data_IF_184529005814
#
_entry.id   IF_184529005814
#
_cell.length_a   1.000
_cell.length_b   1.000
_cell.length_c   1.000
_cell.angle_alpha   90.00
_cell.angle_beta   90.00
_cell.angle_gamma   90.00
#
_symmetry.space_group_name_H-M   'P 1'
#
loop_
_entity.id
_entity.type
_entity.pdbx_description
1 polymer ?
#
# COMPACT_ATOMS: atom_id res chain seq x y z
N UNK A 1 -19.07 2.13 0.25
CA UNK A 1 -17.95 2.06 -1.06
C UNK A 1 -17.83 2.74 -2.31
N UNK A 2 -17.25 2.74 -3.01
CA UNK A 2 -16.85 3.65 -4.09
C UNK A 2 -16.28 2.67 -5.11
N UNK A 3 -17.04 3.15 -6.50
CA UNK A 3 -16.75 2.06 -7.90
C UNK A 3 -16.07 2.93 -8.88
N UNK A 4 -15.33 2.25 -9.32
CA UNK A 4 -14.83 2.68 -10.35
C UNK A 4 -14.41 1.47 -11.72
N UNK A 5 -15.02 1.78 -13.09
CA UNK A 5 -15.24 0.71 -13.82
C UNK A 5 -15.13 1.24 -15.23
N UNK A 6 -15.00 -0.02 -16.40
CA UNK A 6 -14.72 0.60 -17.52
C UNK A 6 -15.19 -1.15 -17.98
N UNK A 7 -14.90 -1.47 -19.50
CA UNK A 7 -15.10 -2.64 -20.00
C UNK A 7 -14.40 -4.12 -19.43
N UNK A 8 -13.69 -3.57 -18.94
CA UNK A 8 -12.68 -5.21 -18.75
C UNK A 8 -12.76 -5.49 -16.82
N UNK A 9 -12.17 -4.22 -16.47
CA UNK A 9 -12.21 -3.99 -14.79
C UNK A 9 -13.56 -3.13 -14.07
N UNK A 10 -13.60 -3.84 -12.90
CA UNK A 10 -14.11 -3.17 -11.43
C UNK A 10 -13.63 -3.18 -10.16
N UNK A 11 -13.01 -1.63 -10.08
CA UNK A 11 -12.50 -1.37 -8.69
C UNK A 11 -13.50 -1.28 -7.60
N UNK A 12 -12.97 -1.64 -6.25
CA UNK A 12 -13.97 -1.45 -5.24
C UNK A 12 -13.34 -0.54 -4.51
N UNK A 13 -13.28 0.68 -3.96
CA UNK A 13 -12.20 1.45 -3.23
C UNK A 13 -13.22 1.74 -2.15
N UNK A 14 -12.50 1.75 -0.92
CA UNK A 14 -13.37 2.43 0.74
C UNK A 14 -13.39 3.66 0.76
N UNK A 15 -14.93 4.23 0.82
CA UNK A 15 -14.97 5.39 0.90
C UNK A 15 -14.47 6.59 1.85
N UNK A 16 -13.88 6.74 2.09
CA UNK A 16 -13.23 7.88 4.06
C UNK A 16 -14.52 8.77 4.15
N UNK A 17 -15.59 8.97 3.23
CA UNK A 17 -16.78 9.84 3.92
C UNK A 17 -17.94 8.83 4.53
N UNK A 18 -17.79 7.74 3.92
CA UNK A 18 -19.13 6.72 4.53
C UNK A 18 -18.68 5.58 5.57
N UNK A 19 -19.41 5.90 6.68
CA UNK A 19 -19.06 5.29 8.01
C UNK A 19 -19.23 3.59 8.00
N UNK A 20 -19.80 3.31 7.33
CA UNK A 20 -19.56 1.67 7.29
C UNK A 20 -18.23 1.14 6.64
N UNK A 21 -17.20 2.01 5.65
CA UNK A 21 -15.78 1.87 5.20
C UNK A 21 -14.92 2.57 6.11
N UNK A 22 -15.26 3.67 6.68
CA UNK A 22 -14.05 4.22 8.09
C UNK A 22 -14.26 2.98 9.35
N UNK A 23 -15.22 2.07 9.44
CA UNK A 23 -14.78 0.71 9.88
C UNK A 23 -13.41 -0.16 9.70
N UNK A 24 -13.38 -0.12 8.59
CA UNK A 24 -12.43 -0.99 7.69
C UNK A 24 -11.12 -0.39 7.93
N UNK A 25 -11.08 0.60 7.88
CA UNK A 25 -9.74 1.38 7.50
C UNK A 25 -8.24 1.83 8.96
N UNK A 26 -9.23 1.90 9.98
CA UNK A 26 -7.86 1.75 11.18
C UNK A 26 -7.17 3.18 11.34
N UNK A 27 -6.03 3.24 11.51
CA UNK A 27 -5.17 3.70 11.85
C UNK A 27 -3.65 3.78 10.60
N UNK A 28 -3.85 2.91 10.27
CA UNK A 28 -2.73 1.99 9.58
C UNK A 28 -2.06 3.04 8.21
N UNK A 29 -3.32 2.88 7.50
CA UNK A 29 -3.16 2.61 5.98
C UNK A 29 -4.26 4.08 5.95
N UNK A 30 -3.81 4.68 4.41
CA UNK A 30 -4.05 6.13 4.13
C UNK A 30 -5.96 5.88 3.57
N UNK A 31 -6.58 6.29 4.16
CA UNK A 31 -8.07 6.37 3.60
C UNK A 31 -8.73 6.60 2.30
N UNK A 32 -7.88 7.63 1.84
CA UNK A 32 -8.17 8.57 0.68
C UNK A 32 -7.51 7.80 -0.40
N UNK A 33 -8.56 6.70 -1.66
CA UNK A 33 -8.00 6.01 -2.76
C UNK A 33 -7.11 4.82 -2.37
N UNK A 34 -8.21 4.23 -0.89
CA UNK A 34 -7.92 2.50 -0.70
C UNK A 34 -8.49 2.23 -1.51
N UNK A 35 -7.99 1.12 -2.13
CA UNK A 35 -8.55 0.14 -3.33
C UNK A 35 -8.76 -1.23 -2.62
N UNK A 36 -9.99 -1.76 -2.04
CA UNK A 36 -10.10 -2.41 -1.81
C UNK A 36 -10.28 -4.14 -2.50
N UNK A 37 -10.62 -3.85 -3.23
CA UNK A 37 -10.52 -5.11 -4.61
C UNK A 37 -10.63 -4.90 -5.95
N UNK A 38 -10.02 -5.60 -6.99
CA UNK A 38 -9.98 -5.63 -8.44
C UNK A 38 -10.80 -6.69 -8.46
N UNK A 39 -11.60 -6.09 -9.64
CA UNK A 39 -12.86 -7.59 -10.55
C UNK A 39 -12.04 -7.49 -11.76
N UNK A 40 -11.99 -8.73 -12.53
CA UNK A 40 -12.41 -8.72 -14.08
C UNK A 40 -13.72 -9.22 -13.89
N UNK A 41 -14.64 -8.45 -14.90
CA UNK A 41 -15.91 -8.84 -15.58
C UNK A 41 -16.12 -10.41 -15.88
N UNK A 42 -15.34 -10.80 -15.92
CA UNK A 42 -15.21 -12.39 -16.37
C UNK A 42 -14.52 -13.77 -15.07
N UNK A 43 -13.42 -12.96 -14.84
CA UNK A 43 -12.63 -13.80 -13.85
C UNK A 43 -13.11 -14.04 -12.66
N UNK A 44 -13.60 -12.44 -11.96
CA UNK A 44 -13.98 -12.25 -10.84
C UNK A 44 -12.42 -11.69 -10.26
N UNK A 45 -12.68 -11.55 -8.53
CA UNK A 45 -11.47 -11.16 -7.95
C UNK A 45 -10.13 -11.56 -8.10
N UNK A 46 -9.43 -10.41 -7.82
CA UNK A 46 -7.55 -10.43 -8.25
C UNK A 46 -6.91 -10.24 -7.74
N UNK A 47 -7.61 -9.45 -6.21
CA UNK A 47 -6.24 -9.42 -5.27
C UNK A 47 -7.64 -9.54 -4.00
N UNK A 48 -6.18 -10.03 -3.06
CA UNK A 48 -6.34 -10.87 -1.65
C UNK A 48 -5.83 -9.98 -0.71
N UNK A 49 -5.98 -10.53 0.24
CA UNK A 49 -5.76 -9.85 1.94
C UNK A 49 -4.84 -11.12 2.68
N UNK A 50 -4.65 -10.63 3.95
CA UNK A 50 -3.90 -11.66 4.97
C UNK A 50 -4.84 -12.64 5.13
N UNK A 51 -5.60 -12.20 5.38
CA UNK A 51 -7.15 -12.80 6.27
C UNK A 51 -8.00 -13.42 4.97
N UNK A 52 -7.59 -12.95 4.02
CA UNK A 52 -8.39 -13.67 2.35
C UNK A 52 -9.01 -15.11 2.51
N UNK A 53 -10.38 -15.42 2.30
CA UNK A 53 -11.42 -14.52 1.85
C UNK A 53 -12.17 -13.94 2.86
N UNK A 54 -12.28 -14.22 4.17
CA UNK A 54 -12.81 -13.62 5.39
C UNK A 54 -13.29 -11.84 5.19
N UNK A 55 -14.49 -11.91 5.04
CA UNK A 55 -15.25 -10.77 4.85
C UNK A 55 -15.28 -9.54 5.33
N UNK A 56 -14.49 -9.52 7.23
CA UNK A 56 -14.29 -8.85 7.87
C UNK A 56 -13.02 -9.15 8.27
N UNK A 57 -12.15 -8.39 7.09
CA UNK A 57 -10.43 -8.43 8.23
C UNK A 57 -10.52 -7.18 9.13
N UNK A 58 -9.86 -7.41 9.85
CA UNK A 58 -9.68 -6.29 10.63
C UNK A 58 -8.68 -5.39 9.85
N UNK A 59 -9.07 -4.02 10.27
CA UNK A 59 -8.33 -3.08 9.55
C UNK A 59 -6.95 -2.88 9.84
N UNK A 60 -6.64 -3.12 10.61
CA UNK A 60 -4.64 -3.34 10.92
C UNK A 60 -4.18 -4.23 9.41
N UNK A 61 -4.73 -5.51 9.60
CA UNK A 61 -4.48 -6.88 8.49
C UNK A 61 -5.00 -6.14 6.88
N UNK A 62 -5.86 -5.71 6.74
CA UNK A 62 -6.68 -4.80 5.37
C UNK A 62 -6.58 -5.92 4.26
N UNK A 63 -6.95 -5.37 3.02
CA UNK A 63 -6.86 -6.00 1.69
C UNK A 63 -6.54 -5.14 0.62
N UNK A 64 -6.64 -5.73 0.05
CA UNK A 64 -6.76 -5.18 -1.88
C UNK A 64 -5.31 -4.67 -1.90
N UNK A 65 -5.51 -3.07 -2.17
CA UNK A 65 -4.44 -2.52 -2.90
C UNK A 65 -3.98 -1.23 -1.77
N UNK A 66 -3.76 -1.29 -0.53
CA UNK A 66 -3.80 -0.82 0.36
C UNK A 66 -2.32 0.32 0.28
N UNK A 67 -1.94 1.44 0.80
CA UNK A 67 -0.48 2.10 0.76
C UNK A 67 -1.13 3.32 2.21
N UNK A 68 0.59 3.43 2.97
CA UNK A 68 0.45 3.72 3.96
C UNK A 68 1.28 4.92 3.81
N UNK A 69 1.38 6.01 4.84
CA UNK A 69 2.32 6.63 5.49
C UNK A 69 2.77 6.28 6.81
N UNK A 70 3.84 6.02 6.86
CA UNK A 70 4.59 5.43 8.42
C UNK A 70 4.33 6.90 9.28
N UNK A 71 4.03 6.58 10.40
CA UNK A 71 3.54 7.71 11.74
C UNK A 71 5.33 7.12 12.23
N UNK A 72 5.86 6.03 12.37
CA UNK A 72 6.52 5.85 13.20
C UNK A 72 7.72 4.77 11.74
N UNK A 73 9.24 4.91 11.82
CA UNK A 73 9.99 4.38 11.08
C UNK A 73 10.02 2.89 11.49
N UNK A 74 10.55 1.61 11.07
CA UNK A 74 10.40 0.54 11.27
C UNK A 74 11.10 -0.43 12.57
N UNK A 75 11.89 0.78 12.93
CA UNK A 75 12.33 0.07 14.50
C UNK A 75 12.13 1.39 15.60
N UNK A 76 10.93 2.08 15.13
CA UNK A 76 9.62 2.43 16.37
C UNK A 76 10.79 3.80 16.77
N UNK A 77 11.36 4.83 15.77
CA UNK A 77 11.40 6.23 15.89
C UNK A 77 10.11 7.10 15.30
N UNK A 78 9.82 8.09 16.70
CA UNK A 78 8.98 8.99 16.04
C UNK A 78 8.85 9.89 14.52
N UNK A 79 7.87 9.63 13.61
CA UNK A 79 8.07 10.63 12.23
C UNK A 79 7.21 11.55 12.47
N UNK A 80 5.73 10.82 12.94
CA UNK A 80 4.95 12.48 13.18
C UNK A 80 4.38 12.31 14.56
N UNK A 81 5.03 12.25 15.45
CA UNK A 81 4.53 12.33 16.95
C UNK A 81 5.54 13.48 17.96
N UNK A 82 4.54 14.00 18.71
CA UNK A 82 4.55 14.96 19.94
C UNK A 82 4.45 14.09 21.28
N UNK A 83 5.19 13.80 21.75
CA UNK A 83 4.74 13.08 23.49
C UNK A 83 3.80 12.20 22.70
N UNK A 84 2.23 12.06 22.88
CA UNK A 84 1.47 10.72 23.10
C UNK A 84 0.57 11.55 21.58
N UNK A 85 0.56 12.30 21.10
CA UNK A 85 -0.21 12.57 20.27
C UNK A 85 0.57 12.32 18.98
N UNK A 86 0.06 12.02 18.09
CA UNK A 86 -0.07 11.98 16.54
C UNK A 86 -0.34 12.02 15.21
N UNK A 87 -0.05 12.17 13.81
CA UNK A 87 -0.51 12.56 12.78
C UNK A 87 -0.53 11.31 11.75
N UNK A 88 -1.66 10.64 11.77
CA UNK A 88 -1.60 9.57 10.74
C UNK A 88 -1.87 10.23 9.37
N UNK A 89 -0.72 10.63 8.64
CA UNK A 89 -0.88 11.24 7.12
C UNK A 89 -2.06 10.64 6.09
N UNK A 90 -3.01 10.77 6.04
CA UNK A 90 -4.32 10.18 5.76
C UNK A 90 -5.59 9.25 6.17
N UNK A 91 -4.79 9.32 7.77
CA UNK A 91 -6.10 8.66 8.44
C UNK A 91 -6.51 9.22 9.58
N UNK A 92 -5.83 10.79 10.20
CA UNK A 92 -6.11 11.33 11.19
C UNK A 92 -5.30 11.45 12.42
N UNK A 93 -5.78 12.15 13.10
CA UNK A 93 -5.38 12.32 14.54
C UNK A 93 -4.87 10.89 15.30
N UNK A 94 -3.80 10.71 15.84
CA UNK A 94 -3.15 9.85 16.87
C UNK A 94 -3.30 10.21 18.34
N UNK A 95 -3.53 9.10 19.28
CA UNK A 95 -2.79 8.85 20.16
C UNK A 95 -2.16 7.47 20.82
N UNK A 96 -1.22 7.68 21.70
CA UNK A 96 -0.66 6.24 21.86
C UNK A 96 -1.10 6.37 23.56
N UNK A 97 -1.02 5.30 24.00
CA UNK A 97 -1.12 4.98 25.40
C UNK A 97 0.12 4.38 25.88
N UNK A 98 -0.01 3.83 27.50
CA UNK A 98 1.34 4.18 28.51
C UNK A 98 2.16 2.79 28.20
N UNK A 99 1.44 2.10 26.73
CA UNK A 99 1.92 0.79 26.88
C UNK A 99 2.65 0.98 25.09
N UNK A 100 1.70 2.34 24.68
CA UNK A 100 2.41 2.57 22.96
C UNK A 100 0.90 2.14 22.06
N UNK A 101 0.12 1.67 22.37
CA UNK A 101 -1.17 1.16 21.69
C UNK A 101 -1.16 2.36 20.91
N UNK A 102 -1.67 2.37 19.78
CA UNK A 102 -1.74 3.61 19.14
C UNK A 102 -3.75 3.07 18.53
N UNK A 103 -4.39 4.35 18.65
CA UNK A 103 -5.48 5.01 18.51
C UNK A 103 -5.88 5.99 17.79
N UNK A 104 -6.61 5.93 16.57
CA UNK A 104 -7.54 6.61 16.00
C UNK A 104 -8.39 7.73 16.59
N UNK A 105 -8.19 8.97 16.88
CA UNK A 105 -9.16 9.42 17.80
C UNK A 105 -9.68 10.56 16.81
N UNK A 106 -9.94 11.08 15.82
CA UNK A 106 -10.52 11.91 14.87
C UNK A 106 -9.76 11.70 13.63
N UNK A 107 -10.94 10.91 12.78
CA UNK A 107 -10.16 10.86 11.34
C UNK A 107 -10.27 11.79 10.35
N UNK A 108 -9.72 11.73 9.57
CA UNK A 108 -9.41 13.61 8.59
C UNK A 108 -10.58 13.36 7.58
N UNK A 109 -10.92 14.18 6.92
CA UNK A 109 -12.61 15.04 6.09
C UNK A 109 -11.22 14.53 4.70
N UNK A 110 -12.23 13.89 4.15
CA UNK A 110 -12.05 13.48 2.30
C UNK A 110 -12.97 14.28 1.75
N UNK A 111 -12.36 14.88 0.56
CA UNK A 111 -13.34 15.13 -0.59
C UNK A 111 -12.81 14.54 -1.51
N UNK A 112 -13.92 13.71 -2.38
CA UNK A 112 -14.06 13.13 -3.51
C UNK A 112 -14.90 13.50 -4.44
N UNK A 113 -13.70 13.49 -5.47
CA UNK A 113 -14.46 14.20 -7.13
C UNK A 113 -14.24 12.86 -7.65
N UNK A 114 -15.44 12.70 -8.37
CA UNK A 114 -15.40 11.75 -9.37
C UNK A 114 -15.38 12.47 -10.82
N UNK A 115 -14.57 11.35 -12.03
CA UNK A 115 -14.41 11.98 -12.90
C UNK A 115 -14.88 10.88 -13.88
N UNK A 116 -14.52 11.12 -15.15
CA UNK A 116 -14.27 9.33 -16.28
C UNK A 116 -13.22 8.78 -16.15
N UNK A 117 -12.88 7.82 -15.99
CA UNK A 117 -12.13 6.54 -15.71
C UNK A 117 -11.20 6.96 -14.14
N UNK A 118 -11.64 7.98 -13.60
CA UNK A 118 -10.55 8.40 -12.14
C UNK A 118 -11.74 8.81 -11.16
N UNK A 119 -10.69 8.39 -9.72
CA UNK A 119 -11.06 9.22 -8.72
C UNK A 119 -10.01 10.16 -8.29
N UNK A 120 -10.53 11.30 -7.72
CA UNK A 120 -9.77 12.32 -6.69
C UNK A 120 -10.09 12.11 -5.49
N UNK A 121 -8.91 12.42 -4.80
CA UNK A 121 -9.18 12.47 -3.06
C UNK A 121 -8.29 13.49 -2.65
N UNK A 122 -8.61 14.25 -2.01
CA UNK A 122 -8.27 15.44 -1.64
C UNK A 122 -8.67 15.97 0.49
N UNK A 123 -7.33 15.61 1.06
CA UNK A 123 -7.76 15.98 2.46
C UNK A 123 -6.58 17.41 3.27
N UNK A 124 -6.77 17.96 4.17
CA UNK A 124 -6.02 19.12 4.66
C UNK A 124 -5.93 18.58 6.02
N UNK A 125 -5.07 18.24 6.87
CA UNK A 125 -4.67 17.65 8.65
C UNK A 125 -4.07 18.20 8.79
N UNK A 126 -4.08 18.64 10.11
CA UNK A 126 -3.02 19.15 10.87
C UNK A 126 -3.31 18.27 12.46
N UNK A 127 -1.92 18.09 12.93
CA UNK A 127 -2.07 17.71 14.52
C UNK A 127 -0.78 17.48 14.97
N UNK A 128 -0.16 17.18 16.12
CA UNK A 128 0.69 17.21 16.88
C UNK A 128 2.03 17.99 16.04
N UNK A 129 1.55 19.02 15.56
CA UNK A 129 2.76 20.35 15.26
C UNK A 129 2.80 20.11 13.86
N UNK A 130 2.36 18.87 12.79
CA UNK A 130 2.60 19.03 12.08
C UNK A 130 1.34 19.29 11.19
N UNK A 131 1.32 19.78 9.71
CA UNK A 131 0.43 19.94 8.89
C UNK A 131 0.38 19.82 7.49
N UNK A 132 -0.26 19.22 6.59
CA UNK A 132 -0.15 18.66 5.03
C UNK A 132 -1.18 18.84 4.42
N UNK A 133 -1.27 18.94 2.96
CA UNK A 133 -2.65 18.85 2.29
C UNK A 133 -1.97 17.99 1.59
N UNK A 134 -2.67 16.79 1.01
CA UNK A 134 -2.52 15.04 0.71
C UNK A 134 -3.92 15.15 -0.43
N UNK A 135 -3.39 14.72 -1.85
CA UNK A 135 -4.16 14.57 -2.58
C UNK A 135 -3.82 13.35 -3.58
N UNK A 136 -4.64 12.36 -3.95
CA UNK A 136 -4.62 11.35 -4.33
C UNK A 136 -5.55 10.94 -5.41
N UNK A 137 -5.04 10.16 -6.09
CA UNK A 137 -5.54 9.74 -7.63
C UNK A 137 -5.72 8.42 -8.13
N UNK A 138 -6.52 7.82 -8.10
CA UNK A 138 -6.89 6.39 -8.85
C UNK A 138 -7.43 6.09 -9.80
N UNK A 139 -6.56 5.98 -10.81
CA UNK A 139 -7.11 6.18 -12.77
C UNK A 139 -6.98 4.55 -12.88
N UNK A 140 -8.21 3.98 -13.58
CA UNK A 140 -8.26 2.85 -14.31
C UNK A 140 -8.10 3.08 -15.82
N UNK A 141 -7.14 3.00 -16.57
CA UNK A 141 -6.62 2.86 -17.33
C UNK A 141 -6.03 1.71 -18.24
N UNK A 142 -7.40 1.58 -19.32
CA UNK A 142 -7.34 -0.36 -19.66
C UNK A 142 -7.52 -1.61 -18.66
N UNK A 143 -6.56 -1.65 -18.62
CA UNK A 143 -5.96 -3.10 -17.56
C UNK A 143 -5.21 -2.48 -16.50
N UNK A 144 -4.95 -1.37 -16.68
CA UNK A 144 -4.30 -0.93 -15.70
C UNK A 144 -4.60 0.33 -14.08
N UNK A 145 -4.72 -0.38 -13.22
CA UNK A 145 -4.71 0.85 -12.37
C UNK A 145 -3.60 1.60 -11.47
N UNK A 146 -3.72 2.84 -11.81
CA UNK A 146 -2.56 3.58 -11.44
C UNK A 146 -2.97 4.93 -10.53
N UNK A 147 -1.80 4.56 -9.48
CA UNK A 147 -2.39 5.21 -8.32
C UNK A 147 -1.14 6.44 -8.00
N UNK A 148 -1.80 7.54 -8.06
CA UNK A 148 -0.92 9.23 -7.96
C UNK A 148 -1.21 9.70 -6.67
N UNK A 149 -0.31 9.93 -5.98
CA UNK A 149 0.27 10.92 -5.12
C UNK A 149 0.50 12.36 -5.21
N UNK A 150 0.53 13.57 -3.94
CA UNK A 150 1.14 14.29 -3.76
C UNK A 150 0.78 14.94 -2.76
N UNK A 151 1.64 15.15 -1.77
CA UNK A 151 2.20 15.85 -0.94
C UNK A 151 2.65 17.14 -1.02
N UNK A 152 1.99 18.00 0.35
CA UNK A 152 2.74 19.57 0.95
C UNK A 152 2.86 19.71 1.62
N UNK A 153 3.62 20.03 2.33
CA UNK A 153 4.10 20.39 4.18
C UNK A 153 3.55 21.31 4.07
N UNK A 154 2.67 21.64 4.66
CA UNK A 154 1.64 22.94 4.93
C UNK A 154 1.85 23.10 6.21
N UNK A 155 2.83 22.94 7.10
CA UNK A 155 3.68 23.34 8.68
C UNK A 155 4.91 24.28 8.31
N UNK A 156 5.01 24.20 9.69
CA UNK A 156 6.21 25.37 9.92
C UNK A 156 7.26 24.91 9.84
N UNK A 157 7.42 23.42 10.23
CA UNK A 157 8.74 22.32 10.49
C UNK A 157 8.67 21.59 9.85
N UNK A 158 9.73 21.10 8.85
CA UNK A 158 10.42 19.60 8.19
C UNK A 158 9.26 18.38 8.62
N UNK A 159 8.76 18.15 7.18
CA UNK A 159 8.02 16.95 7.28
C UNK A 159 8.70 15.54 7.19
N UNK A 160 9.07 14.94 8.09
CA UNK A 160 9.73 13.77 7.75
C UNK A 160 8.80 12.22 7.37
N UNK A 161 8.36 11.32 6.87
CA UNK A 161 8.25 10.51 6.63
C UNK A 161 8.29 9.21 5.88
N UNK A 162 7.92 7.95 6.36
CA UNK A 162 7.77 7.07 5.31
C UNK A 162 6.55 6.46 4.53
N UNK A 163 6.53 6.44 3.34
CA UNK A 163 5.06 6.40 2.33
C UNK A 163 5.61 4.69 2.03
N UNK A 164 4.52 3.54 2.07
CA UNK A 164 4.57 2.52 1.29
C UNK A 164 3.17 2.22 0.24
N UNK A 165 3.79 1.42 -0.73
CA UNK A 165 2.48 0.55 -1.28
C UNK A 165 2.67 -0.87 -0.66
N UNK A 166 1.23 -1.60 -0.30
CA UNK A 166 1.05 -2.25 0.31
C UNK A 166 0.31 -3.45 -0.45
N UNK A 167 0.56 -4.01 -1.52
CA UNK A 167 -0.11 -4.47 -2.27
C UNK A 167 -0.56 -6.35 -1.62
N UNK A 168 -1.73 -6.53 -1.86
CA UNK A 168 -1.83 -7.88 -1.83
C UNK A 168 -2.76 -8.88 -3.08
N UNK A 169 -1.37 -9.43 -3.35
CA UNK A 169 -1.39 -9.73 -4.47
C UNK A 169 -2.00 -11.79 -4.17
N UNK A 170 -2.87 -12.40 -4.77
CA UNK A 170 -3.12 -13.70 -4.84
C UNK A 170 -1.99 -15.16 -4.93
N UNK A 171 -1.99 -15.78 -4.37
CA UNK A 171 -1.20 -16.83 -4.41
C UNK A 171 -1.83 -18.27 -5.71
N UNK A 172 -0.98 -18.92 -5.79
CA UNK A 172 -0.97 -19.58 -6.04
C UNK A 172 -0.90 -21.39 -5.52
N UNK A 173 -1.90 -21.78 -4.67
CA UNK A 173 -1.94 -23.18 -3.68
C UNK A 173 -0.54 -22.56 -2.72
N UNK A 174 -0.61 -21.46 -2.19
CA UNK A 174 0.34 -20.92 -1.05
C UNK A 174 2.28 -20.62 -1.63
N UNK A 175 1.44 -20.73 -3.29
CA UNK A 175 3.25 -20.10 -3.44
C UNK A 175 3.21 -19.21 -4.67
N UNK A 176 4.42 -18.33 -4.69
CA UNK A 176 4.09 -17.10 -6.02
C UNK A 176 5.57 -16.98 -6.46
N UNK A 177 5.36 -16.77 -8.20
CA UNK A 177 6.61 -16.83 -8.69
C UNK A 177 6.79 -15.27 -9.12
N UNK A 178 7.71 -14.34 -8.81
CA UNK A 178 7.75 -12.87 -9.36
C UNK A 178 9.17 -13.08 -9.90
N UNK A 179 9.28 -12.03 -10.97
CA UNK A 179 10.21 -11.67 -12.13
C UNK A 179 10.17 -10.18 -11.12
N UNK A 180 11.93 -10.19 -10.37
CA UNK A 180 12.41 -8.84 -9.89
C UNK A 180 13.48 -8.66 -10.73
N UNK A 181 13.80 -7.50 -10.49
CA UNK A 181 14.85 -5.99 -11.69
C UNK A 181 16.45 -7.23 -11.27
N UNK A 182 16.69 -7.54 -12.30
CA UNK A 182 18.11 -8.20 -12.12
C UNK A 182 19.42 -7.72 -11.17
N UNK A 183 20.09 -8.85 -10.41
CA UNK A 183 20.85 -8.10 -9.29
C UNK A 183 19.69 -8.00 -7.76
N UNK A 184 18.77 -8.40 -8.13
CA UNK A 184 17.70 -8.04 -6.76
C UNK A 184 18.36 -9.49 -5.74
N UNK A 185 18.52 -9.59 -4.26
CA UNK A 185 19.00 -10.46 -3.18
C UNK A 185 17.95 -10.31 -2.31
N UNK A 186 17.81 -11.71 -1.84
CA UNK A 186 16.89 -11.76 -0.49
C UNK A 186 18.21 -12.39 0.40
N UNK A 187 18.71 -11.62 1.93
CA UNK A 187 18.96 -12.55 2.77
C UNK A 187 18.26 -13.95 3.13
N UNK A 188 19.39 -14.84 3.30
CA UNK A 188 18.61 -16.02 3.64
C UNK A 188 17.66 -16.30 4.78
N UNK A 189 16.81 -16.99 4.65
CA UNK A 189 15.27 -17.19 5.13
C UNK A 189 14.72 -18.22 4.79
N UNK A 190 14.03 -18.72 5.64
CA UNK A 190 13.37 -20.13 5.76
C UNK A 190 11.88 -20.05 4.11
N UNK A 191 11.39 -18.79 3.93
CA UNK A 191 10.60 -18.28 3.37
C UNK A 191 10.42 -18.34 1.23
N UNK A 192 11.69 -17.17 1.01
CA UNK A 192 11.94 -16.75 -0.08
C UNK A 192 13.11 -17.22 -0.56
N UNK A 193 13.26 -17.80 -1.86
CA UNK A 193 14.40 -17.45 -2.97
C UNK A 193 14.17 -16.75 -3.90
N UNK A 194 15.86 -16.01 -4.33
CA UNK A 194 15.80 -15.67 -5.66
C UNK A 194 16.78 -16.21 -6.66
N UNK A 195 16.57 -16.62 -7.37
CA UNK A 195 18.04 -17.33 -8.83
C UNK A 195 18.43 -16.16 -8.89
N UNK A 196 19.34 -16.63 -9.95
CA UNK A 196 20.35 -15.46 -10.76
C UNK A 196 19.79 -14.66 -11.75
N UNK A 197 18.59 -15.04 -12.27
CA UNK A 197 17.75 -14.61 -13.31
C UNK A 197 16.77 -14.02 -12.68
N UNK A 198 16.57 -13.57 -11.31
CA UNK A 198 15.88 -12.73 -10.50
C UNK A 198 14.45 -13.07 -10.32
N UNK A 199 14.50 -14.50 -10.45
CA UNK A 199 13.06 -15.25 -10.54
C UNK A 199 12.54 -15.33 -8.91
N UNK A 200 12.23 -14.35 -8.03
CA UNK A 200 11.36 -15.10 -6.70
C UNK A 200 10.79 -15.78 -7.16
N UNK A 201 11.08 -17.13 -5.75
CA UNK A 201 9.85 -18.42 -5.75
C UNK A 201 9.93 -18.43 -3.78
N UNK A 202 8.82 -19.54 -3.36
CA UNK A 202 8.65 -19.70 -2.31
C UNK A 202 9.89 -21.12 -1.75
N UNK A 203 10.42 -21.03 -0.81
CA UNK A 203 11.35 -22.25 -0.32
C UNK A 203 10.39 -23.78 -0.59
N UNK A 204 9.20 -23.24 0.30
CA UNK A 204 8.02 -23.82 0.27
C UNK A 204 6.82 -23.52 0.39
N UNK A 205 5.44 -23.61 0.06
CA UNK A 205 4.09 -23.27 0.08
C UNK A 205 3.65 -22.69 1.63
N UNK A 206 3.58 -21.48 1.86
CA UNK A 206 2.73 -21.39 3.07
C UNK A 206 1.25 -21.96 3.42
N UNK A 207 0.60 -22.38 4.33
CA UNK A 207 -0.47 -23.07 4.35
C UNK A 207 -1.45 -22.63 5.87
N UNK A 208 -0.89 -21.46 6.22
CA UNK A 208 -1.64 -21.10 7.41
C UNK A 208 -1.98 -19.88 7.63
N UNK A 209 -2.71 -18.91 7.77
CA UNK A 209 -2.49 -17.13 7.79
C UNK A 209 -1.49 -17.14 9.06
N UNK A 210 -0.68 -17.67 9.73
CA UNK A 210 0.51 -17.62 10.72
C UNK A 210 1.94 -17.98 10.20
N UNK A 211 1.66 -19.09 9.26
CA UNK A 211 2.55 -19.41 8.46
C UNK A 211 3.02 -18.07 7.81
N UNK A 212 4.00 -17.22 7.96
CA UNK A 212 4.39 -16.18 7.36
C UNK A 212 5.85 -15.90 7.03
N UNK A 213 6.63 -14.99 6.40
CA UNK A 213 7.55 -14.82 6.07
C UNK A 213 7.76 -13.14 5.93
N UNK A 214 8.80 -13.09 6.51
CA UNK A 214 9.10 -11.82 6.01
C UNK A 214 10.53 -11.61 6.00
N UNK A 215 10.99 -10.74 4.51
CA UNK A 215 12.17 -10.23 4.59
C UNK A 215 12.81 -8.89 3.98
N UNK A 216 13.83 -8.50 3.86
CA UNK A 216 14.33 -7.04 3.18
C UNK A 216 14.45 -7.68 1.49
N UNK A 217 14.56 -7.09 0.38
CA UNK A 217 15.18 -7.10 -0.26
C UNK A 217 16.08 -6.22 -0.17
N UNK A 218 17.46 -6.70 -1.24
CA UNK A 218 18.24 -5.87 -1.92
C UNK A 218 18.28 -5.69 -3.32
N UNK A 219 17.75 -4.29 -3.50
CA UNK A 219 17.08 -4.13 -4.88
C UNK A 219 18.91 -3.69 -5.61
N UNK A 220 18.96 -3.91 -6.60
CA UNK A 220 19.65 -2.93 -7.44
C UNK A 220 19.64 -1.37 -7.58
N UNK A 221 20.75 -0.45 -7.37
CA UNK A 221 20.68 0.87 -6.71
C UNK A 221 20.43 1.87 -8.17
N UNK A 222 19.60 2.85 -8.35
CA UNK A 222 19.67 3.86 -9.13
C UNK A 222 18.49 3.66 -9.45
N UNK A 223 17.36 2.72 -9.67
CA UNK A 223 15.93 2.36 -10.66
C UNK A 223 14.68 2.18 -10.02
N UNK A 224 14.02 2.91 -9.97
CA UNK A 224 13.03 2.40 -10.23
C UNK A 224 11.90 0.92 -10.26
N UNK A 225 11.43 0.73 -9.30
CA UNK A 225 10.84 -1.22 -9.12
C UNK A 225 10.03 -1.27 -10.38
N UNK A 226 10.32 -2.10 -10.91
CA UNK A 226 9.45 -2.78 -11.83
C UNK A 226 9.03 -4.61 -12.02
N UNK A 227 8.16 -5.40 -11.53
CA UNK A 227 8.18 -6.46 -11.48
C UNK A 227 7.02 -7.00 -12.00
N UNK A 228 7.60 -8.12 -12.47
CA UNK A 228 6.01 -9.18 -13.19
C UNK A 228 6.19 -10.27 -11.75
N UNK A 229 4.35 -10.42 -11.78
CA UNK A 229 4.32 -11.99 -10.94
C UNK A 229 2.86 -12.54 -11.79
N UNK A 230 3.39 -14.67 -11.36
CA UNK A 230 1.98 -15.11 -11.70
C UNK A 230 0.90 -14.97 -11.33
N UNK A 231 -0.25 -15.12 -11.37
CA UNK A 231 -1.40 -14.67 -10.95
C UNK A 231 -2.76 -16.02 -11.24
N UNK A 232 -3.38 -16.53 -10.34
CA UNK A 232 -4.02 -17.87 -10.60
C UNK A 232 -5.15 -17.88 -11.25
N UNK A 233 -5.36 -16.80 -12.06
CA UNK A 233 -6.52 -16.21 -12.87
C UNK A 233 -6.35 -15.30 -14.05
N UNK A 234 -5.46 -14.78 -14.40
CA UNK A 234 -4.44 -13.54 -14.84
C UNK A 234 -3.33 -14.55 -15.98
N UNK A 235 -2.62 -13.91 -17.14
CA UNK A 235 -1.75 -14.19 -17.84
C UNK A 235 -0.57 -13.76 -17.02
N UNK A 236 -0.51 -12.40 -16.42
CA UNK A 236 0.31 -11.75 -14.99
C UNK A 236 -0.02 -10.88 -14.60
N UNK A 237 0.31 -10.28 -13.32
CA UNK A 237 0.31 -8.86 -13.34
C UNK A 237 1.48 -8.04 -13.31
N UNK A 238 1.68 -6.80 -13.28
CA UNK A 238 2.85 -6.04 -13.08
C UNK A 238 2.73 -5.29 -12.42
N UNK A 239 3.78 -4.82 -11.48
CA UNK A 239 3.75 -3.69 -10.69
C UNK A 239 4.80 -2.79 -11.02
N UNK A 240 4.76 -1.41 -11.62
CA UNK A 240 5.92 -0.46 -11.26
C UNK A 240 5.45 1.07 -10.38
N UNK A 241 6.83 1.64 -9.83
CA UNK A 241 6.80 2.75 -9.65
C UNK A 241 7.23 3.78 -9.96
N UNK A 242 6.93 5.16 -9.38
CA UNK A 242 7.92 5.77 -10.78
C UNK A 242 9.33 6.89 -9.57
N UNK A 243 9.28 6.07 -8.81
CA UNK A 243 10.40 6.36 -7.64
C UNK A 243 11.39 5.61 -7.53
N UNK A 244 12.62 5.56 -7.19
CA UNK A 244 13.84 4.34 -6.52
C UNK A 244 12.98 4.09 -4.94
N UNK A 245 12.80 3.00 -4.69
CA UNK A 245 12.73 2.48 -3.57
C UNK A 245 13.81 2.91 -2.80
N UNK A 246 13.40 3.27 -1.21
CA UNK A 246 14.54 3.08 -0.23
C UNK A 246 14.99 2.14 0.24
N UNK A 247 13.89 1.49 0.54
CA UNK A 247 13.72 0.04 1.21
C UNK A 247 12.55 -0.97 0.59
N UNK A 248 12.86 -1.74 0.39
CA UNK A 248 11.90 -2.81 -0.39
C UNK A 248 11.56 -4.37 0.61
N UNK A 249 10.59 -3.97 1.68
CA UNK A 249 10.18 -5.38 2.09
C UNK A 249 9.34 -6.31 0.98
N UNK A 250 9.72 -8.12 1.45
CA UNK A 250 8.73 -9.15 1.00
C UNK A 250 8.17 -9.52 2.39
N UNK A 251 6.72 -9.50 2.22
CA UNK A 251 6.23 -10.17 3.02
C UNK A 251 5.16 -11.10 2.43
N UNK A 252 4.68 -12.57 2.84
CA UNK A 252 3.61 -13.74 2.46
C UNK A 252 3.11 -14.17 3.97
N UNK A 253 1.91 -14.64 3.74
CA UNK A 253 1.69 -15.68 4.18
C UNK A 253 0.99 -16.94 3.42
N UNK A 254 -0.04 -17.74 3.49
CA UNK A 254 -0.48 -19.16 3.56
C UNK A 254 -2.08 -17.54 2.06
N UNK A 255 -2.36 -16.57 2.47
CA UNK A 255 -3.33 -15.81 1.20
C UNK A 255 -2.66 -14.67 0.21
N UNK A 256 -1.74 -14.29 0.36
CA UNK A 256 -1.24 -13.41 -0.37
C UNK A 256 0.54 -13.33 -0.11
N UNK A 257 0.94 -12.60 -1.16
CA UNK A 257 2.12 -11.76 -1.20
C UNK A 257 2.20 -10.52 -1.32
N UNK A 258 3.26 -9.88 -0.42
CA UNK A 258 3.27 -8.21 -0.65
C UNK A 258 4.66 -7.80 -0.93
N UNK A 259 4.95 -6.65 -1.94
CA UNK A 259 6.49 -6.80 -2.24
C UNK A 259 6.09 -5.00 -2.12
N UNK A 260 7.03 -4.53 -0.83
CA UNK A 260 6.58 -3.19 -0.32
C UNK A 260 7.67 -1.76 -0.91
N UNK A 261 7.33 -1.16 -2.08
CA UNK A 261 8.50 -0.39 -2.16
C UNK A 261 8.16 0.97 -1.38
N UNK A 262 8.83 1.01 -0.57
CA UNK A 262 9.47 2.73 0.97
C UNK A 262 9.85 3.74 -0.38
N UNK A 263 9.03 4.83 0.50
CA UNK A 263 9.81 6.02 -0.43
C UNK A 263 9.98 7.18 0.84
N UNK A 264 10.89 7.42 1.10
CA UNK A 264 11.43 8.67 2.31
C UNK A 264 11.26 9.69 1.78
N UNK A 265 10.87 10.46 2.45
CA UNK A 265 10.45 12.08 2.33
C UNK A 265 10.98 12.56 3.42
N UNK A 266 11.81 13.77 3.02
CA UNK A 266 11.64 14.64 4.04
C UNK A 266 11.39 16.27 3.56
N UNK A 267 10.42 16.73 3.57
CA UNK A 267 9.67 17.78 3.03
C UNK A 267 9.95 19.38 4.01
N UNK A 268 10.94 20.71 3.37
CA UNK A 268 10.76 21.59 4.35
C UNK A 268 9.08 22.06 3.60
N UNK A 269 9.26 23.21 5.53
CA UNK A 269 7.89 23.91 4.94
C UNK A 269 7.43 24.48 3.56
N UNK A 270 6.42 24.12 3.47
CA UNK A 270 5.64 24.47 1.42
C UNK A 270 6.34 23.73 0.23
N UNK A 271 7.56 22.74 0.74
CA UNK A 271 7.73 22.04 -0.04
C UNK A 271 6.59 20.48 -0.56
N UNK A 272 6.48 20.51 -1.61
CA UNK A 272 5.86 19.61 -2.49
C UNK A 272 6.53 18.47 -3.08
N UNK A 273 5.75 17.01 -2.95
CA UNK A 273 6.33 15.96 -3.64
C UNK A 273 5.44 15.25 -4.26
N UNK A 274 5.26 14.02 -5.16
CA UNK A 274 4.47 13.79 -6.28
C UNK A 274 5.35 12.42 -6.46
N UNK A 275 4.29 11.13 -6.23
CA UNK A 275 4.69 10.05 -6.82
C UNK A 275 4.09 9.18 -7.44
N UNK A 276 3.90 8.21 -7.82
CA UNK A 276 2.65 7.08 -8.74
C UNK A 276 3.26 5.48 -8.92
N UNK A 277 2.71 5.08 -8.30
CA UNK A 277 2.34 3.17 -8.98
C UNK A 277 1.21 2.85 -9.72
N UNK A 278 1.85 1.72 -10.36
CA UNK A 278 0.82 1.04 -11.36
C UNK A 278 0.64 -0.31 -10.77
N UNK A 279 -0.34 -0.95 -11.40
CA UNK A 279 -0.89 -2.48 -10.81
C UNK A 279 -1.54 -2.66 -12.68
N UNK A 280 -1.00 -3.46 -13.24
CA UNK A 280 -1.16 -3.98 -14.70
C UNK A 280 -2.08 -5.30 -14.44
N UNK A 281 -3.35 -5.83 -15.19
CA UNK A 281 -3.60 -7.20 -14.64
C UNK A 281 -3.56 -8.09 -16.18
N UNK A 282 -3.16 -8.08 -16.93
CA UNK A 282 -3.20 -9.08 -18.26
C UNK A 282 -3.39 -10.21 -18.27
N UNK A 283 -5.29 -10.24 -19.23
CA UNK A 283 -5.69 -11.65 -19.30
C UNK A 283 -5.30 -12.21 -20.20
#
# INVERSE_FOLDING_TARGET
MLILGNAELRLELLDPADPPDQARQGARYCWGGYLWQVHDLRLGPLVAGPEFPHPTPTPFNGQGLPESFRHRTRDGRPLTWRGREGLGLGAGRLTADEKGEVSLTEPCTWHVTRGPGHLSFQTRQAGAGFSCELSREIELRDRSVISRSRLTNAGDTALTLEWFAHPFWCLTRGEARVRLPLGTTVPDNPGFAIDRDGLLTFRRPFRTPEDSQFALLDLPAGQALRLELDHPRLSRVTFATSFIPNECPVWANAQTLSIEPYLHLSLAPGETRAWQIEHGFEA
#
